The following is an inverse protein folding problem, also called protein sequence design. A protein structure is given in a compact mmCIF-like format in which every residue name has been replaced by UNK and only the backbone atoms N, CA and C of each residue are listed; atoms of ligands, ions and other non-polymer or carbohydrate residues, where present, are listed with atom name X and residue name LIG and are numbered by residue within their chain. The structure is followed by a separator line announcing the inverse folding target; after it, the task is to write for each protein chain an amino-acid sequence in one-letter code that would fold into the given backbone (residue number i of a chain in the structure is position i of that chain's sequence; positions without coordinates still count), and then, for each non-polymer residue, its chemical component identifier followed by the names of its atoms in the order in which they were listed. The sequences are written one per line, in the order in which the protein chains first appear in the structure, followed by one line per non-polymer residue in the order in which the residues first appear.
data_IF_749658449340
#
_entry.id   IF_749658449340
#
_cell.length_a   1.000
_cell.length_b   1.000
_cell.length_c   1.000
_cell.angle_alpha   90.00
_cell.angle_beta   90.00
_cell.angle_gamma   90.00
#
_symmetry.space_group_name_H-M   'P 1'
#
loop_
_entity.id
_entity.type
_entity.pdbx_description
1 polymer ?
#
# COMPACT_ATOMS: atom_id res chain seq x y z
N UNK A 1 44.94 -6.94 -23.98
CA UNK A 1 43.58 -6.13 -23.35
C UNK A 1 43.76 -5.89 -22.00
N UNK A 2 42.92 -4.52 -21.59
CA UNK A 2 43.28 -3.69 -21.01
C UNK A 2 42.67 -4.26 -19.61
N UNK A 3 42.82 -4.53 -18.62
CA UNK A 3 42.55 -5.38 -17.02
C UNK A 3 41.76 -3.94 -17.14
N UNK A 4 40.21 -3.53 -17.25
CA UNK A 4 39.88 -2.37 -16.67
C UNK A 4 38.49 -2.79 -15.57
N UNK A 5 39.46 -2.96 -14.50
CA UNK A 5 39.00 -3.38 -13.19
C UNK A 5 37.67 -2.63 -12.96
N UNK A 6 36.44 -2.99 -12.44
CA UNK A 6 35.19 -2.05 -12.38
C UNK A 6 34.86 -2.02 -10.60
N UNK A 7 33.94 -0.81 -10.49
CA UNK A 7 33.61 -0.44 -9.04
C UNK A 7 33.12 -1.72 -8.65
N UNK A 8 32.73 -2.36 -7.24
CA UNK A 8 31.63 -2.90 -6.95
C UNK A 8 31.26 -2.29 -5.37
N UNK A 9 29.89 -2.34 -5.36
CA UNK A 9 29.30 -2.16 -3.99
C UNK A 9 27.57 -2.13 -4.10
N UNK A 10 26.83 -1.75 -3.49
CA UNK A 10 25.39 -1.76 -3.52
C UNK A 10 24.87 -0.70 -2.23
N UNK A 11 23.51 -0.39 -2.67
CA UNK A 11 23.63 0.52 -1.74
C UNK A 11 21.69 -0.14 -1.10
N UNK A 12 21.70 0.56 0.28
CA UNK A 12 20.49 -0.23 0.48
C UNK A 12 19.51 1.04 1.35
N UNK A 13 18.05 0.72 0.99
CA UNK A 13 17.22 1.59 1.62
C UNK A 13 16.13 0.88 2.28
N UNK A 14 15.75 2.01 3.46
CA UNK A 14 14.81 0.99 4.48
C UNK A 14 13.34 1.28 4.60
N UNK A 15 12.00 1.14 4.87
CA UNK A 15 10.79 1.30 5.01
C UNK A 15 10.38 0.36 6.13
N UNK A 16 9.53 1.17 7.27
CA UNK A 16 8.85 0.98 8.38
C UNK A 16 7.90 -0.04 7.92
N UNK A 17 6.84 0.48 7.07
CA UNK A 17 4.94 -0.08 7.08
C UNK A 17 5.59 -1.29 5.59
N UNK A 18 4.79 -2.31 6.05
CA UNK A 18 5.08 -3.77 5.98
C UNK A 18 3.92 -3.12 3.93
N UNK A 19 2.89 -2.78 4.43
CA UNK A 19 2.27 -2.08 2.87
C UNK A 19 3.09 -1.82 1.51
N UNK A 20 4.37 -1.14 1.86
CA UNK A 20 5.29 -0.54 0.59
C UNK A 20 5.71 -1.94 0.33
N UNK A 21 5.42 -2.48 0.93
CA UNK A 21 6.55 -3.76 0.30
C UNK A 21 5.68 -4.46 -1.63
N UNK A 22 4.39 -3.93 -1.36
CA UNK A 22 3.46 -4.22 -2.66
C UNK A 22 3.74 -3.13 -3.89
N UNK A 23 4.73 -1.70 -3.69
CA UNK A 23 4.51 -1.12 -4.41
C UNK A 23 6.26 -1.22 -4.75
N UNK A 24 7.31 -1.31 -4.30
CA UNK A 24 8.15 -2.24 -4.31
C UNK A 24 8.21 -2.99 -5.13
N UNK A 25 7.43 -4.30 -4.92
CA UNK A 25 7.91 -5.48 -5.73
C UNK A 25 7.08 -5.48 -7.30
N UNK A 26 5.98 -4.43 -7.05
CA UNK A 26 5.43 -4.38 -8.40
C UNK A 26 6.33 -3.18 -9.42
N UNK A 27 7.29 -2.95 -8.91
CA UNK A 27 8.37 -2.27 -9.21
C UNK A 27 9.71 -2.98 -9.56
N UNK A 28 10.20 -3.63 -9.56
CA UNK A 28 11.25 -4.65 -8.64
C UNK A 28 10.83 -5.94 -9.98
N UNK A 29 9.30 -6.36 -9.49
CA UNK A 29 8.95 -7.36 -10.76
C UNK A 29 8.09 -7.21 -11.83
N UNK A 30 8.40 -5.80 -12.47
CA UNK A 30 7.31 -5.56 -13.41
C UNK A 30 7.54 -6.25 -14.48
N UNK A 31 8.67 -7.60 -14.72
CA UNK A 31 8.77 -8.25 -16.05
C UNK A 31 7.59 -9.04 -15.65
N UNK A 32 6.71 -9.61 -14.48
CA UNK A 32 5.71 -10.79 -14.36
C UNK A 32 4.96 -9.90 -14.93
N UNK A 33 4.49 -8.99 -14.85
CA UNK A 33 2.88 -8.09 -15.39
C UNK A 33 3.13 -6.90 -16.45
N UNK A 34 2.73 -7.38 -17.45
CA UNK A 34 2.91 -6.10 -18.71
C UNK A 34 2.48 -4.66 -18.46
N UNK A 35 1.05 -4.70 -17.77
CA UNK A 35 0.42 -3.39 -17.16
C UNK A 35 1.55 -2.38 -15.75
N UNK A 36 2.71 -3.20 -15.36
CA UNK A 36 3.57 -2.93 -14.18
C UNK A 36 4.37 -2.36 -15.48
N UNK A 37 4.88 -2.90 -16.34
CA UNK A 37 6.16 -2.42 -17.25
C UNK A 37 5.94 -1.50 -18.08
N UNK A 38 4.43 -1.27 -18.33
CA UNK A 38 3.71 -0.16 -18.86
C UNK A 38 3.69 1.16 -18.25
N UNK A 39 3.31 1.36 -16.76
CA UNK A 39 3.08 2.12 -15.64
C UNK A 39 4.48 2.21 -15.54
N UNK A 40 5.70 1.73 -15.09
CA UNK A 40 6.85 1.84 -14.63
C UNK A 40 7.95 2.48 -15.80
N UNK A 41 7.54 2.29 -16.97
CA UNK A 41 8.54 2.70 -17.86
C UNK A 41 7.70 4.01 -18.60
N UNK A 42 6.44 4.32 -18.21
CA UNK A 42 6.37 6.02 -18.24
C UNK A 42 6.74 6.91 -17.47
N UNK A 43 6.87 5.98 -15.89
CA UNK A 43 7.80 6.71 -14.82
C UNK A 43 9.12 6.69 -14.53
N UNK A 44 9.51 5.91 -15.09
CA UNK A 44 11.02 6.11 -15.31
C UNK A 44 11.86 5.85 -16.85
N UNK A 45 11.85 6.42 -17.82
CA UNK A 45 12.61 6.92 -19.01
C UNK A 45 14.12 6.22 -19.03
N UNK A 46 14.70 5.61 -18.22
CA UNK A 46 15.34 4.49 -18.56
C UNK A 46 15.56 3.02 -18.71
N UNK A 47 14.15 2.67 -18.41
CA UNK A 47 13.58 1.28 -18.41
C UNK A 47 13.56 1.19 -20.36
N UNK A 48 14.09 0.43 -20.85
CA UNK A 48 13.65 -0.21 -22.00
C UNK A 48 12.96 -1.88 -22.04
N UNK A 49 11.78 -1.20 -22.74
CA UNK A 49 10.98 -2.00 -22.52
C UNK A 49 11.17 -3.34 -23.04
N UNK A 50 11.92 -3.29 -24.42
CA UNK A 50 12.02 -4.13 -25.24
C UNK A 50 12.65 -4.95 -24.37
N UNK A 51 13.95 -5.02 -23.35
CA UNK A 51 14.60 -6.08 -22.89
C UNK A 51 14.01 -6.03 -21.56
N UNK A 52 12.83 -5.84 -20.91
CA UNK A 52 12.07 -6.51 -20.23
C UNK A 52 12.57 -8.00 -19.80
N UNK A 53 12.17 -8.45 -21.16
CA UNK A 53 12.13 -9.76 -21.45
C UNK A 53 13.01 -10.52 -20.66
N UNK A 54 14.60 -9.91 -20.42
CA UNK A 54 15.82 -10.70 -20.04
C UNK A 54 15.89 -10.14 -18.41
N UNK A 55 14.85 -9.79 -17.78
CA UNK A 55 14.84 -9.35 -16.62
C UNK A 55 14.12 -10.67 -15.75
N UNK A 56 14.42 -10.95 -14.79
CA UNK A 56 14.40 -12.40 -14.06
C UNK A 56 14.21 -12.39 -12.80
N UNK A 57 13.11 -12.27 -11.99
CA UNK A 57 12.33 -12.38 -10.46
C UNK A 57 12.81 -14.03 -9.89
N UNK A 58 13.02 -13.70 -8.87
CA UNK A 58 12.99 -15.08 -7.80
C UNK A 58 12.62 -14.56 -6.80
N UNK A 59 12.18 -15.60 -6.39
CA UNK A 59 11.01 -16.11 -4.54
C UNK A 59 11.45 -16.62 -3.52
N UNK A 60 12.28 -16.91 -2.52
CA UNK A 60 12.42 -17.54 -1.36
C UNK A 60 11.16 -18.84 -1.64
N UNK A 61 11.51 -19.68 -1.58
CA UNK A 61 10.95 -20.78 -1.34
C UNK A 61 10.77 -21.39 -0.02
N UNK A 62 11.02 -20.30 1.21
CA UNK A 62 10.79 -20.81 2.83
C UNK A 62 11.88 -21.81 3.39
N UNK A 63 13.21 -21.86 2.91
CA UNK A 63 13.94 -22.56 2.80
C UNK A 63 15.30 -21.92 2.87
N UNK A 64 15.08 -20.69 2.20
CA UNK A 64 16.28 -19.84 2.09
C UNK A 64 17.04 -20.06 0.62
N UNK A 65 16.31 -20.75 -0.31
CA UNK A 65 17.03 -21.08 -1.46
C UNK A 65 15.88 -20.24 -2.54
N UNK A 66 16.42 -19.86 -3.54
CA UNK A 66 15.41 -19.22 -4.85
C UNK A 66 15.17 -19.89 -5.75
N UNK A 67 13.86 -19.57 -6.02
CA UNK A 67 13.12 -20.43 -7.50
C UNK A 67 12.36 -19.50 -8.41
N UNK A 68 12.36 -19.32 -9.38
CA UNK A 68 11.76 -18.48 -10.53
C UNK A 68 10.57 -18.03 -10.43
N UNK A 69 10.22 -16.55 -9.81
CA UNK A 69 8.90 -16.43 -9.62
C UNK A 69 8.00 -16.08 -10.44
N UNK A 70 6.75 -16.58 -10.37
CA UNK A 70 5.57 -16.46 -11.10
C UNK A 70 4.65 -15.21 -11.44
N UNK A 71 4.82 -15.36 -10.31
CA UNK A 71 3.75 -13.66 -9.68
C UNK A 71 4.52 -12.91 -8.55
N UNK A 72 4.17 -11.67 -8.72
CA UNK A 72 4.55 -10.73 -7.21
C UNK A 72 3.94 -11.18 -6.09
N UNK A 73 2.83 -11.56 -5.96
CA UNK A 73 1.98 -12.25 -5.30
C UNK A 73 2.85 -13.04 -4.27
N UNK A 74 3.50 -14.04 -4.75
CA UNK A 74 4.29 -15.18 -4.11
C UNK A 74 5.56 -14.58 -2.82
N UNK A 75 5.84 -13.24 -3.48
CA UNK A 75 7.16 -12.42 -2.47
C UNK A 75 6.09 -11.85 -1.14
N UNK A 76 5.42 -11.11 -2.04
CA UNK A 76 4.00 -10.81 -0.75
C UNK A 76 3.61 -11.74 0.21
N UNK A 77 3.65 -13.31 -0.42
CA UNK A 77 2.57 -13.87 0.86
C UNK A 77 4.05 -14.81 1.09
N UNK A 78 5.33 -14.88 0.96
CA UNK A 78 6.23 -15.26 1.65
C UNK A 78 6.68 -13.90 2.80
N UNK A 79 6.42 -12.90 2.31
CA UNK A 79 6.84 -11.68 3.52
C UNK A 79 5.76 -11.58 4.41
N UNK A 80 4.68 -12.06 4.34
CA UNK A 80 3.96 -12.25 4.76
C UNK A 80 3.56 -13.29 6.24
N UNK A 81 3.85 -14.52 5.37
CA UNK A 81 3.62 -15.26 5.94
C UNK A 81 5.15 -15.53 7.37
N UNK A 82 6.01 -14.29 7.33
CA UNK A 82 7.51 -13.87 7.91
C UNK A 82 7.11 -13.19 9.09
N UNK A 83 6.18 -12.32 8.74
CA UNK A 83 5.39 -10.93 9.48
C UNK A 83 4.56 -12.12 10.43
N UNK A 84 3.83 -13.38 10.49
CA UNK A 84 3.12 -13.63 11.17
C UNK A 84 4.13 -14.72 11.85
N UNK A 85 5.04 -14.58 11.58
CA UNK A 85 6.26 -15.55 12.92
C UNK A 85 6.59 -14.62 14.19
N UNK A 86 6.35 -13.48 13.49
CA UNK A 86 6.74 -12.54 14.95
C UNK A 86 6.95 -13.08 16.27
N UNK A 87 7.27 -12.98 17.09
CA UNK A 87 7.13 -13.01 18.45
C UNK A 87 6.18 -11.84 18.98
N UNK A 88 6.57 -11.14 18.44
CA UNK A 88 6.03 -9.87 19.34
C UNK A 88 5.15 -8.71 18.13
N UNK A 89 4.64 -7.95 17.96
CA UNK A 89 3.81 -7.01 17.26
C UNK A 89 4.87 -5.88 16.80
N UNK A 90 4.61 -5.40 15.85
CA UNK A 90 5.31 -4.35 15.00
C UNK A 90 4.87 -3.07 15.84
N UNK A 91 5.91 -2.42 16.44
CA UNK A 91 5.82 -0.94 16.91
C UNK A 91 5.39 0.17 15.51
N UNK A 92 4.74 0.75 16.31
CA UNK A 92 4.45 2.02 15.41
C UNK A 92 5.33 3.23 15.75
N UNK A 93 5.51 3.91 14.69
CA UNK A 93 5.34 5.13 15.02
C UNK A 93 4.76 6.27 15.81
N UNK A 94 5.19 6.77 17.09
CA UNK A 94 4.93 7.43 17.61
C UNK A 94 5.21 9.09 17.93
N UNK A 95 4.85 10.14 17.81
CA UNK A 95 5.13 11.21 17.78
C UNK A 95 6.08 11.91 18.98
N UNK A 96 7.19 12.48 18.70
CA UNK A 96 8.30 12.68 19.69
C UNK A 96 7.80 14.22 20.35
N UNK A 97 8.35 14.58 21.11
CA UNK A 97 8.20 16.22 21.71
C UNK A 97 8.12 17.34 20.71
N UNK A 98 8.93 17.02 19.61
CA UNK A 98 8.59 17.83 18.20
C UNK A 98 7.71 17.45 17.28
N UNK A 99 6.44 16.11 17.72
CA UNK A 99 5.58 16.04 16.62
C UNK A 99 5.87 15.27 15.58
N UNK A 100 7.41 15.16 15.50
CA UNK A 100 8.19 13.94 14.69
C UNK A 100 8.16 12.46 14.95
N UNK A 101 6.84 11.48 14.06
CA UNK A 101 7.18 10.53 14.27
C UNK A 101 8.04 9.34 14.14
N UNK A 102 8.54 8.78 14.96
CA UNK A 102 9.85 8.24 15.28
C UNK A 102 9.35 6.56 16.70
N UNK A 103 10.41 5.55 16.30
CA UNK A 103 10.21 4.75 17.13
C UNK A 103 9.47 3.38 16.47
N UNK A 104 8.80 3.45 15.75
CA UNK A 104 8.24 2.52 14.62
C UNK A 104 9.23 1.44 14.32
N UNK A 105 8.97 0.40 14.09
CA UNK A 105 10.11 -1.15 13.41
C UNK A 105 10.34 -0.87 12.15
N UNK A 106 11.43 -0.52 11.80
CA UNK A 106 11.90 -0.67 10.26
C UNK A 106 11.40 -2.69 9.84
N UNK A 107 11.08 -2.55 8.67
CA UNK A 107 10.12 -4.52 8.36
C UNK A 107 11.27 -4.63 7.33
N UNK A 108 11.29 -3.73 6.43
CA UNK A 108 11.96 -3.88 4.96
C UNK A 108 12.73 -3.26 4.54
N UNK A 109 14.25 -4.06 4.08
CA UNK A 109 15.39 -3.38 3.55
C UNK A 109 15.53 -3.78 1.98
N UNK A 110 15.90 -2.51 1.06
CA UNK A 110 15.65 -2.82 -0.30
C UNK A 110 17.17 -2.75 -0.38
N UNK A 111 18.02 -3.78 -1.50
CA UNK A 111 19.07 -3.49 -1.76
C UNK A 111 19.36 -3.36 -3.11
N UNK A 112 19.90 -2.71 -3.93
CA UNK A 112 20.80 -2.52 -5.11
C UNK A 112 22.02 -2.67 -5.05
N UNK A 113 22.82 -3.44 -6.21
CA UNK A 113 24.03 -3.81 -6.37
C UNK A 113 24.17 -3.80 -8.18
N UNK A 114 24.48 -3.08 -8.70
CA UNK A 114 24.82 -2.75 -10.13
C UNK A 114 26.48 -3.95 -10.48
N UNK A 115 25.89 -4.27 -12.08
CA UNK A 115 27.04 -5.01 -12.63
C UNK A 115 28.55 -3.87 -12.33
N UNK A 116 29.55 -4.36 -12.27
CA UNK A 116 30.43 -3.41 -12.87
C UNK A 116 30.75 -2.94 -14.18
N UNK A 117 31.28 -1.89 -14.52
CA UNK A 117 31.21 -1.39 -16.06
C UNK A 117 31.97 -2.60 -16.67
N UNK A 118 33.29 -2.68 -16.12
CA UNK A 118 34.32 -3.82 -16.40
C UNK A 118 33.84 -4.97 -17.08
N UNK A 119 32.54 -5.19 -16.85
CA UNK A 119 31.88 -6.54 -16.98
C UNK A 119 30.55 -5.87 -18.32
N UNK A 120 30.52 -4.51 -18.26
CA UNK A 120 29.65 -4.21 -19.37
C UNK A 120 29.72 -3.42 -21.06
N UNK A 121 29.51 -3.60 -22.24
CA UNK A 121 29.64 -3.30 -23.11
C UNK A 121 29.19 -1.47 -22.97
N UNK A 122 29.18 -0.78 -23.39
CA UNK A 122 28.90 0.39 -23.35
C UNK A 122 27.95 1.24 -24.32
N UNK A 123 26.75 1.48 -24.83
CA UNK A 123 25.98 1.89 -25.83
C UNK A 123 25.97 3.53 -25.41
N UNK A 124 26.97 4.27 -26.18
CA UNK A 124 26.96 5.74 -25.75
C UNK A 124 25.70 6.62 -26.49
N UNK A 125 25.48 7.47 -25.84
CA UNK A 125 24.42 8.51 -25.94
C UNK A 125 23.00 7.76 -25.86
N UNK A 126 22.79 6.36 -25.87
CA UNK A 126 21.37 5.60 -25.92
C UNK A 126 20.40 6.39 -25.13
N UNK A 127 20.44 7.39 -24.62
CA UNK A 127 19.40 7.95 -24.11
C UNK A 127 19.50 9.52 -24.06
N UNK A 128 19.93 9.61 -25.34
CA UNK A 128 20.24 11.24 -25.69
C UNK A 128 21.53 11.90 -24.92
N UNK A 129 22.02 13.39 -25.00
CA UNK A 129 22.39 14.04 -24.32
C UNK A 129 23.75 13.42 -23.38
N UNK A 130 24.38 12.91 -24.17
CA UNK A 130 25.80 12.10 -23.69
C UNK A 130 25.60 10.85 -22.71
N UNK A 131 23.86 10.26 -22.26
CA UNK A 131 23.74 9.25 -21.64
C UNK A 131 24.01 7.96 -22.18
N UNK A 132 24.95 7.21 -21.45
CA UNK A 132 25.03 5.88 -22.19
C UNK A 132 24.41 5.03 -21.11
N UNK A 133 24.04 3.86 -22.15
CA UNK A 133 23.37 2.44 -21.37
C UNK A 133 24.50 1.72 -21.07
N UNK A 134 24.66 0.85 -20.65
CA UNK A 134 25.44 -0.13 -20.08
C UNK A 134 24.99 -1.17 -20.26
N UNK A 135 25.46 -2.61 -21.19
CA UNK A 135 24.74 -3.75 -21.10
C UNK A 135 25.77 -4.97 -21.12
N UNK A 136 25.53 -5.98 -19.99
CA UNK A 136 25.97 -7.04 -19.50
C UNK A 136 27.03 -7.57 -20.32
N UNK A 137 28.17 -7.89 -21.05
CA UNK A 137 29.07 -8.51 -21.97
C UNK A 137 28.68 -9.99 -22.07
N UNK A 138 28.47 -10.33 -20.92
CA UNK A 138 28.07 -11.77 -20.61
C UNK A 138 26.72 -12.49 -19.29
N UNK A 139 25.54 -12.71 -19.85
CA UNK A 139 24.67 -12.68 -19.22
C UNK A 139 24.93 -13.32 -18.28
N UNK A 140 25.22 -14.59 -18.13
CA UNK A 140 25.54 -15.40 -17.22
C UNK A 140 26.65 -15.16 -16.64
N UNK A 141 27.86 -14.80 -16.71
CA UNK A 141 28.45 -14.08 -16.14
C UNK A 141 28.23 -12.98 -15.12
N UNK A 142 27.63 -12.37 -15.51
CA UNK A 142 26.51 -11.32 -14.61
C UNK A 142 25.53 -12.36 -14.03
N UNK A 143 24.76 -13.26 -13.99
CA UNK A 143 24.27 -14.10 -13.07
C UNK A 143 25.18 -14.68 -11.64
N UNK A 144 26.48 -15.13 -12.58
CA UNK A 144 27.15 -15.40 -11.39
C UNK A 144 27.63 -14.44 -10.15
N UNK A 145 27.70 -13.36 -10.75
CA UNK A 145 28.48 -11.97 -9.90
C UNK A 145 27.39 -11.78 -9.17
N UNK A 146 25.55 -11.41 -9.75
CA UNK A 146 24.65 -11.23 -8.92
C UNK A 146 24.33 -12.38 -7.58
N UNK A 147 24.48 -13.55 -7.98
CA UNK A 147 24.73 -14.71 -7.11
C UNK A 147 25.82 -14.85 -5.96
N UNK A 148 26.79 -14.39 -6.35
CA UNK A 148 27.84 -14.07 -5.35
C UNK A 148 27.39 -12.40 -4.10
N UNK A 149 27.10 -11.51 -5.12
CA UNK A 149 26.75 -10.36 -3.70
C UNK A 149 25.29 -10.91 -3.56
N UNK A 150 24.66 -11.91 -3.92
CA UNK A 150 23.22 -12.33 -2.97
C UNK A 150 23.78 -13.38 -1.61
N UNK A 151 25.36 -13.88 -2.20
CA UNK A 151 25.16 -14.71 -1.45
C UNK A 151 26.30 -13.99 -0.16
N UNK A 152 27.14 -13.10 -0.27
CA UNK A 152 27.70 -11.90 0.20
C UNK A 152 26.73 -11.28 1.85
N UNK A 153 25.86 -10.41 1.04
CA UNK A 153 24.27 -10.09 1.31
C UNK A 153 23.60 -11.26 2.31
N UNK A 154 23.47 -11.96 1.99
CA UNK A 154 22.58 -13.19 3.14
C UNK A 154 23.60 -13.50 4.19
N UNK A 155 24.58 -13.52 3.57
CA UNK A 155 25.52 -14.27 5.18
C UNK A 155 25.75 -13.01 5.81
N UNK A 156 25.82 -11.83 5.50
CA UNK A 156 27.33 -11.12 6.35
C UNK A 156 26.19 -9.67 6.71
N UNK A 157 25.16 -9.28 5.75
CA UNK A 157 24.59 -8.22 5.81
C UNK A 157 23.61 -8.11 6.35
N UNK A 158 22.63 -9.06 6.41
CA UNK A 158 21.13 -9.18 6.24
C UNK A 158 20.95 -9.85 7.49
N UNK A 159 19.93 -9.57 8.60
CA UNK A 159 20.00 -9.69 9.89
C UNK A 159 19.29 -11.50 9.83
N UNK A 160 18.43 -12.31 9.20
CA UNK A 160 17.54 -13.16 9.31
C UNK A 160 18.38 -14.13 7.47
N UNK A 161 19.12 -13.74 7.49
CA UNK A 161 20.49 -14.28 6.67
C UNK A 161 19.41 -14.78 5.04
N UNK A 162 19.58 -15.99 4.50
CA UNK A 162 19.06 -16.04 3.16
C UNK A 162 17.19 -16.28 3.39
N UNK A 163 17.29 -16.67 4.60
CA UNK A 163 15.92 -16.54 5.06
C UNK A 163 14.73 -15.31 4.82
N UNK A 164 15.68 -14.18 5.13
CA UNK A 164 15.09 -12.90 5.35
C UNK A 164 14.88 -12.33 4.05
N UNK A 165 15.61 -12.87 2.65
CA UNK A 165 15.67 -12.19 1.67
C UNK A 165 13.96 -12.91 0.96
N UNK A 166 13.19 -12.15 0.63
CA UNK A 166 12.19 -12.30 0.01
C UNK A 166 11.77 -12.67 -1.24
N UNK A 167 12.46 -11.86 -1.62
CA UNK A 167 12.77 -12.27 -3.34
C UNK A 167 13.78 -11.17 -3.95
N UNK A 168 14.07 -11.45 -5.10
CA UNK A 168 14.89 -10.25 -5.81
C UNK A 168 14.67 -10.21 -7.56
N UNK A 169 15.22 -9.63 -8.29
CA UNK A 169 15.40 -9.55 -9.65
C UNK A 169 16.42 -8.93 -10.22
N UNK A 170 16.97 -9.33 -11.44
CA UNK A 170 17.88 -9.36 -12.18
C UNK A 170 17.78 -8.54 -13.34
N UNK A 171 18.18 -7.12 -13.29
CA UNK A 171 17.45 -6.22 -14.25
C UNK A 171 18.51 -6.11 -15.49
N UNK A 172 18.41 -6.14 -16.27
CA UNK A 172 18.99 -6.02 -17.64
C UNK A 172 18.47 -4.86 -18.52
N UNK A 173 16.91 -4.45 -18.55
CA UNK A 173 16.28 -3.60 -19.10
C UNK A 173 16.27 -2.21 -18.50
N UNK A 174 17.45 -1.86 -17.88
CA UNK A 174 17.67 -0.23 -17.40
C UNK A 174 19.25 0.17 -17.94
N UNK A 175 19.58 1.32 -17.40
CA UNK A 175 20.83 1.92 -17.25
C UNK A 175 22.03 1.01 -17.44
N UNK A 176 22.10 0.58 -16.03
CA UNK A 176 23.25 -0.57 -16.21
C UNK A 176 22.74 -2.20 -15.27
N UNK A 177 22.75 -2.93 -15.81
CA UNK A 177 22.55 -4.33 -14.89
C UNK A 177 22.58 -4.42 -13.92
N UNK A 178 21.74 -4.78 -13.02
CA UNK A 178 21.51 -4.70 -11.75
C UNK A 178 20.84 -6.11 -10.97
N UNK A 179 21.19 -6.16 -9.48
CA UNK A 179 20.22 -6.85 -8.81
C UNK A 179 19.62 -6.01 -7.90
N UNK A 180 18.21 -6.18 -7.52
CA UNK A 180 17.24 -5.52 -6.89
C UNK A 180 17.01 -6.72 -5.99
N UNK A 181 17.09 -6.42 -4.37
CA UNK A 181 16.54 -7.53 -3.42
C UNK A 181 15.87 -6.87 -2.69
N UNK A 182 14.56 -7.59 -2.49
CA UNK A 182 13.81 -7.83 -1.46
C UNK A 182 14.08 -8.17 0.21
N UNK A 183 14.58 -7.35 1.19
CA UNK A 183 14.77 -8.52 2.27
C UNK A 183 13.86 -8.00 3.25
N UNK A 184 13.29 -8.87 4.58
CA UNK A 184 13.10 -8.17 5.63
C UNK A 184 14.07 -8.17 6.91
N UNK A 185 13.50 -7.25 8.04
CA UNK A 185 14.78 -7.07 8.90
C UNK A 185 14.65 -8.02 10.38
N UNK A 186 14.35 -9.20 9.73
CA UNK A 186 13.92 -10.30 10.96
C UNK A 186 15.01 -11.41 11.12
N UNK A 187 15.03 -11.90 12.37
CA UNK A 187 15.85 -12.90 12.62
C UNK A 187 15.36 -13.76 13.31
N UNK A 188 15.70 -14.92 13.98
CA UNK A 188 15.25 -16.01 14.96
C UNK A 188 14.91 -14.94 15.96
N UNK A 189 14.27 -15.25 16.81
CA UNK A 189 14.04 -15.05 18.38
C UNK A 189 14.79 -16.02 18.96
N UNK A 190 15.64 -15.66 20.09
CA UNK A 190 16.36 -16.69 21.07
C UNK A 190 15.37 -16.82 21.41
N UNK A 191 14.07 -16.64 22.15
CA UNK A 191 13.55 -16.85 23.39
C UNK A 191 12.16 -17.88 22.88
N UNK A 192 11.90 -17.93 21.68
CA UNK A 192 10.49 -18.13 21.34
C UNK A 192 10.95 -19.55 20.13
N UNK A 193 10.84 -20.33 20.39
CA UNK A 193 11.32 -21.57 18.91
C UNK A 193 10.66 -21.21 17.79
N UNK A 194 10.98 -21.47 16.75
CA UNK A 194 10.36 -20.35 15.82
C UNK A 194 10.18 -19.43 15.53
N UNK A 195 9.79 -18.37 16.20
CA UNK A 195 9.39 -17.24 16.28
C UNK A 195 10.91 -15.92 15.91
N UNK A 196 10.33 -15.17 15.05
CA UNK A 196 10.93 -13.67 14.39
C UNK A 196 10.87 -12.84 15.77
N UNK A 197 12.29 -12.02 15.38
CA UNK A 197 12.25 -11.04 16.07
C UNK A 197 13.31 -9.53 14.71
N UNK A 198 12.39 -8.83 15.27
CA UNK A 198 13.02 -7.16 13.90
C UNK A 198 14.38 -6.64 14.72
N UNK A 199 15.55 -7.11 13.77
CA UNK A 199 16.93 -6.91 14.32
C UNK A 199 17.99 -5.95 13.48
N UNK A 200 16.68 -4.78 12.64
CA UNK A 200 17.25 -3.87 11.92
C UNK A 200 18.37 -3.13 12.69
N UNK A 201 18.07 -2.81 13.74
CA UNK A 201 19.32 -1.65 14.56
C UNK A 201 20.52 -2.38 14.61
N UNK A 202 20.62 -3.99 14.72
CA UNK A 202 21.68 -5.14 14.86
C UNK A 202 22.79 -4.75 13.69
N UNK A 203 22.05 -4.65 12.33
CA UNK A 203 22.68 -4.37 11.31
C UNK A 203 22.86 -3.14 10.68
N UNK A 204 22.30 -2.34 11.16
CA UNK A 204 22.38 -0.66 10.40
C UNK A 204 22.24 0.29 11.23
N UNK A 205 21.82 0.37 12.26
CA UNK A 205 21.94 1.37 13.32
C UNK A 205 23.46 0.99 14.36
N UNK A 206 23.14 2.11 15.76
CA UNK A 206 23.99 1.82 16.89
C UNK A 206 23.31 0.69 17.24
N UNK A 207 23.90 -0.46 17.89
CA UNK A 207 23.75 -1.35 18.83
C UNK A 207 24.66 -1.96 20.14
N UNK A 208 23.84 -2.18 21.16
CA UNK A 208 25.10 -2.60 22.25
C UNK A 208 26.10 -3.91 21.92
N UNK A 209 25.38 -4.60 21.60
CA UNK A 209 25.74 -5.87 20.77
C UNK A 209 26.80 -5.90 19.93
N UNK A 210 27.50 -4.66 19.40
CA UNK A 210 28.40 -4.66 17.69
C UNK A 210 28.58 -3.55 18.12
N UNK A 211 30.57 -3.69 18.49
CA UNK A 211 31.03 -3.01 18.95
C UNK A 211 32.42 -2.67 17.97
N UNK A 212 33.13 -1.56 17.62
CA UNK A 212 34.32 -1.42 17.26
C UNK A 212 35.40 -2.04 18.18
N UNK A 213 36.46 -2.31 17.41
CA UNK A 213 37.74 -2.24 18.18
C UNK A 213 37.88 -1.52 19.02
N UNK A 214 37.48 0.10 19.26
CA UNK A 214 37.82 0.64 20.64
C UNK A 214 36.54 0.57 21.73
N UNK A 215 36.11 -0.51 21.85
CA UNK A 215 35.05 -1.22 22.23
C UNK A 215 33.45 -0.03 22.61
N UNK A 216 33.51 0.83 21.28
CA UNK A 216 32.20 1.01 21.41
C UNK A 216 31.23 0.94 20.38
N UNK A 217 29.88 1.41 20.29
CA UNK A 217 28.91 1.12 19.63
C UNK A 217 29.54 1.16 18.26
N UNK A 218 29.04 0.52 17.35
CA UNK A 218 29.54 1.34 15.57
C UNK A 218 28.24 1.77 15.13
N UNK A 219 28.37 2.79 14.79
CA UNK A 219 26.92 3.86 14.08
C UNK A 219 26.22 3.11 12.69
N UNK A 220 25.30 3.03 12.30
CA UNK A 220 25.16 2.55 11.21
C UNK A 220 25.87 3.15 9.94
N UNK A 221 26.28 4.16 9.84
CA UNK A 221 27.55 4.66 8.72
C UNK A 221 28.28 3.90 8.73
N UNK A 222 29.71 3.56 9.84
CA UNK A 222 30.81 2.71 9.96
C UNK A 222 30.46 1.16 9.53
N UNK A 223 29.18 1.11 10.14
CA UNK A 223 28.84 -0.57 9.67
C UNK A 223 28.47 -0.95 8.30
N UNK A 224 28.51 0.05 7.36
CA UNK A 224 28.00 0.20 6.24
C UNK A 224 28.94 0.48 5.34
N UNK A 225 29.95 1.11 5.59
CA UNK A 225 31.17 1.33 5.07
C UNK A 225 32.00 0.06 5.42
N UNK A 226 32.21 -0.66 6.47
CA UNK A 226 32.36 -1.86 6.51
C UNK A 226 32.00 -3.07 5.68
N UNK A 227 31.08 -3.16 5.59
CA UNK A 227 29.97 -4.10 4.70
C UNK A 227 30.32 -3.92 3.18
N UNK A 228 30.55 -2.46 2.63
CA UNK A 228 30.87 -2.48 1.77
C UNK A 228 32.53 -2.65 1.06
N UNK A 229 33.32 -2.60 2.03
CA UNK A 229 34.98 -3.32 2.27
C UNK A 229 35.17 -4.64 2.08
N UNK A 230 34.33 -5.24 3.02
CA UNK A 230 34.23 -7.12 3.16
C UNK A 230 33.60 -7.32 1.67
N UNK A 231 32.58 -6.71 1.11
CA UNK A 231 32.09 -7.10 -0.26
C UNK A 231 33.37 -7.07 -1.45
N UNK A 232 33.91 -5.98 -1.28
CA UNK A 232 34.98 -5.94 -2.16
C UNK A 232 36.07 -6.96 -2.10
N UNK A 233 36.47 -6.42 -0.37
CA UNK A 233 37.32 -8.32 -0.69
C UNK A 233 37.08 -9.68 -0.63
N UNK A 234 35.35 -9.94 -0.65
CA UNK A 234 35.15 -10.98 -1.33
C UNK A 234 35.09 -11.25 -2.42
N UNK A 235 34.50 -10.23 -3.16
CA UNK A 235 34.33 -9.96 -4.48
C UNK A 235 35.69 -10.42 -5.00
N UNK A 236 37.24 -9.94 -5.17
CA UNK A 236 38.21 -10.40 -5.29
C UNK A 236 39.19 -11.14 -5.13
N UNK A 237 38.17 -11.86 -3.75
CA UNK A 237 39.00 -13.09 -3.49
C UNK A 237 38.03 -13.93 -4.46
N UNK A 238 37.11 -13.80 -5.19
CA UNK A 238 36.22 -14.84 -5.68
C UNK A 238 36.58 -14.67 -7.14
N UNK A 239 37.43 -13.83 -7.38
CA UNK A 239 38.59 -13.34 -8.79
C UNK A 239 38.16 -12.54 -9.83
N UNK A 240 36.61 -11.84 -9.28
CA UNK A 240 35.78 -10.77 -10.05
C UNK A 240 36.87 -9.53 -10.26
N UNK A 241 36.37 -8.91 -11.23
CA UNK A 241 37.48 -7.78 -12.33
C UNK A 241 37.10 -6.55 -11.15
N UNK A 242 37.22 -7.00 -10.21
CA UNK A 242 36.69 -5.40 -8.96
C UNK A 242 38.07 -4.83 -8.74
N UNK A 243 37.65 -3.23 -8.28
CA UNK A 243 38.72 -2.53 -7.43
C UNK A 243 38.44 -2.54 -5.99
N UNK A 244 39.32 -3.12 -5.32
CA UNK A 244 39.90 -3.38 -4.19
C UNK A 244 39.88 -1.78 -3.83
N UNK A 245 40.51 -1.02 -3.99
CA UNK A 245 41.25 0.61 -3.89
C UNK A 245 40.73 1.24 -5.28
N UNK A 246 40.11 2.52 -4.58
CA UNK A 246 40.39 3.01 -6.72
C UNK A 246 41.89 3.74 -6.45
N UNK A 247 42.85 3.19 -7.91
CA UNK A 247 44.12 3.63 -8.01
C UNK A 247 43.47 4.51 -8.65
N UNK A 248 44.06 6.32 -8.12
CA UNK A 248 44.50 7.39 -8.07
C UNK A 248 45.32 7.77 -9.29
N UNK A 249 46.06 6.47 -9.51
CA UNK A 249 47.15 6.63 -10.95
C UNK A 249 47.00 6.28 -11.64
N UNK A 250 46.26 5.15 -12.45
CA UNK A 250 45.94 5.07 -13.76
C UNK A 250 45.58 5.85 -14.76
N UNK A 251 45.53 7.09 -14.61
CA UNK A 251 45.14 7.39 -16.04
C UNK A 251 46.74 8.63 -15.96
N UNK A 252 48.07 8.37 -15.42
CA UNK A 252 49.25 9.05 -15.56
C UNK A 252 50.20 8.24 -16.54
N UNK A 253 49.84 8.79 -18.06
CA UNK A 253 51.32 8.41 -19.10
C UNK A 253 51.75 9.50 -19.19
N UNK A 254 52.60 9.75 -18.59
CA UNK A 254 53.93 11.05 -18.58
C UNK A 254 54.75 10.93 -19.43
N UNK A 255 54.68 12.44 -20.37
CA UNK A 255 55.71 12.75 -21.15
C UNK A 255 56.36 14.20 -20.60
N UNK A 256 57.79 14.16 -21.07
CA UNK A 256 59.32 14.34 -20.60
C UNK A 256 59.11 15.60 -19.40
N UNK A 257 59.94 15.12 -18.63
CA UNK A 257 60.72 16.16 -17.17
C UNK A 257 60.25 18.12 -16.73
N UNK A 258 60.11 18.82 -18.19
CA UNK A 258 60.19 20.03 -18.31
C UNK A 258 58.30 20.82 -18.56
N UNK A 259 57.81 19.88 -18.98
CA UNK A 259 56.44 19.88 -19.73
C UNK A 259 55.34 19.92 -18.22
N UNK A 260 56.23 18.31 -17.39
CA UNK A 260 55.38 17.87 -16.49
C UNK A 260 55.83 18.79 -15.11
N UNK A 261 56.13 20.05 -15.11
CA UNK A 261 56.21 21.04 -13.90
C UNK A 261 54.69 21.57 -14.30
N UNK A 262 54.95 22.48 -15.11
CA UNK A 262 54.23 23.48 -15.87
C UNK A 262 52.58 22.45 -15.74
N UNK A 263 52.30 21.75 -16.61
CA UNK A 263 51.50 20.34 -16.55
C UNK A 263 50.93 20.31 -15.00
N UNK A 264 51.63 20.02 -14.15
CA UNK A 264 51.31 19.44 -12.75
C UNK A 264 50.96 20.45 -12.20
N UNK A 265 51.23 21.83 -12.13
CA UNK A 265 50.54 22.89 -11.44
C UNK A 265 49.60 23.25 -12.20
N UNK A 266 49.30 23.06 -13.50
CA UNK A 266 47.56 23.16 -14.30
C UNK A 266 46.94 22.51 -13.45
N UNK A 267 47.77 20.92 -13.58
CA UNK A 267 46.48 20.05 -13.13
C UNK A 267 46.18 20.29 -11.58
N UNK A 268 47.33 20.27 -11.08
CA UNK A 268 47.01 20.71 -9.20
C UNK A 268 45.62 21.57 -9.51
N UNK A 269 45.62 22.72 -9.93
CA UNK A 269 44.49 23.75 -10.08
C UNK A 269 43.33 23.59 -10.74
N UNK A 270 43.71 22.29 -12.10
CA UNK A 270 42.46 21.55 -11.99
C UNK A 270 42.05 20.34 -11.27
N UNK A 271 42.72 19.72 -11.07
CA UNK A 271 42.64 19.06 -10.02
C UNK A 271 41.44 19.77 -9.03
N UNK A 272 41.90 20.88 -8.40
CA UNK A 272 41.75 21.87 -7.21
C UNK A 272 39.67 22.05 -7.32
N UNK A 273 39.75 22.55 -8.97
CA UNK A 273 38.64 22.91 -9.20
C UNK A 273 37.76 21.75 -9.89
N UNK A 274 38.39 20.56 -10.17
CA UNK A 274 37.38 19.56 -10.66
C UNK A 274 37.35 18.95 -8.73
N UNK A 275 38.05 18.88 -7.78
CA UNK A 275 37.88 18.49 -6.61
C UNK A 275 36.69 19.59 -6.36
N UNK A 276 36.46 20.76 -6.08
CA UNK A 276 35.58 21.68 -5.89
C UNK A 276 34.47 21.66 -6.70
N UNK A 277 34.21 21.42 -7.79
CA UNK A 277 33.65 20.78 -8.99
C UNK A 277 32.71 19.82 -8.20
N UNK A 278 33.11 18.78 -8.08
CA UNK A 278 32.76 17.83 -7.35
C UNK A 278 32.21 17.87 -6.21
N UNK A 279 32.60 18.25 -5.07
CA UNK A 279 32.03 18.69 -3.71
C UNK A 279 31.25 19.55 -4.04
N UNK A 280 30.78 20.34 -5.05
CA UNK A 280 29.25 21.38 -5.61
C UNK A 280 28.93 20.50 -5.84
N UNK A 281 28.81 19.45 -7.16
CA UNK A 281 28.11 18.52 -7.44
C UNK A 281 27.78 17.29 -6.68
N UNK A 282 28.34 17.27 -5.51
CA UNK A 282 28.17 16.39 -4.60
C UNK A 282 27.25 16.85 -3.75
N UNK A 283 27.24 18.28 -3.26
CA UNK A 283 26.57 18.91 -2.78
C UNK A 283 25.47 19.39 -3.14
N UNK A 284 25.21 19.96 -4.71
CA UNK A 284 23.82 19.96 -5.47
C UNK A 284 22.99 18.63 -5.46
N UNK A 285 23.71 17.67 -5.57
CA UNK A 285 23.44 16.14 -5.89
C UNK A 285 22.41 15.76 -4.24
N UNK A 286 23.69 15.96 -3.26
CA UNK A 286 22.91 15.76 -1.77
C UNK A 286 22.08 16.62 -1.43
N UNK A 287 21.73 17.69 -2.27
CA UNK A 287 20.26 18.88 -1.90
C UNK A 287 19.48 18.37 -2.82
N UNK A 288 19.23 17.40 -4.26
CA UNK A 288 18.70 17.33 -4.89
C UNK A 288 18.18 16.12 -4.65
N UNK A 289 18.88 15.30 -3.83
CA UNK A 289 18.58 13.85 -3.06
C UNK A 289 17.72 14.14 -1.88
N UNK A 290 18.25 15.20 -1.31
CA UNK A 290 17.67 15.93 -0.02
C UNK A 290 16.18 16.25 -0.83
N UNK A 291 15.89 17.19 -1.93
CA UNK A 291 14.69 17.61 -2.38
C UNK A 291 13.86 16.51 -2.91
N UNK A 292 14.02 15.38 -3.18
CA UNK A 292 13.04 14.19 -4.09
C UNK A 292 13.19 13.52 -2.98
N UNK A 293 14.08 13.16 -1.59
CA UNK A 293 13.14 13.01 -0.24
C UNK A 293 12.23 13.56 0.24
N UNK A 294 12.42 14.81 0.00
CA UNK A 294 11.21 15.75 0.35
C UNK A 294 10.23 15.90 -0.65
N UNK A 295 10.02 15.65 -1.27
CA UNK A 295 9.06 15.32 -2.16
C UNK A 295 8.63 14.31 -2.60
N UNK A 296 9.42 12.87 -2.34
CA UNK A 296 8.77 11.73 -2.23
C UNK A 296 8.04 11.47 -0.99
N UNK A 297 8.87 12.49 0.16
CA UNK A 297 8.16 12.45 1.51
C UNK A 297 6.46 13.18 1.21
N UNK A 298 6.30 14.32 0.68
CA UNK A 298 5.98 14.86 0.79
C UNK A 298 4.70 13.99 -0.57
N UNK A 299 5.38 13.71 -1.15
CA UNK A 299 4.35 12.70 -2.37
C UNK A 299 3.58 11.46 -1.66
N UNK A 300 4.32 10.81 -0.61
CA UNK A 300 3.79 9.78 0.48
C UNK A 300 2.75 10.50 1.29
N UNK A 301 2.92 11.91 1.86
CA UNK A 301 2.24 12.13 2.77
C UNK A 301 0.72 12.57 2.04
N UNK A 302 0.96 13.49 0.84
CA UNK A 302 0.01 13.42 0.14
C UNK A 302 -0.72 12.37 -0.05
N UNK A 303 -0.33 11.13 -0.42
CA UNK A 303 -1.37 10.02 -0.64
C UNK A 303 -1.28 8.87 0.50
N UNK A 304 -1.01 9.27 1.68
CA UNK A 304 -1.34 9.26 2.97
C UNK A 304 -2.72 9.69 3.40
N UNK A 305 -2.71 10.97 3.30
CA UNK A 305 -3.54 12.22 2.99
C UNK A 305 -4.54 11.66 2.72
N UNK A 306 -4.31 11.39 0.86
CA UNK A 306 -5.43 10.55 0.60
C UNK A 306 -6.43 9.41 1.18
N UNK A 307 -4.94 8.80 1.35
CA UNK A 307 -5.93 7.45 1.73
C UNK A 307 -6.25 7.53 3.17
N UNK A 308 -6.03 8.20 3.91
CA UNK A 308 -6.47 8.37 5.15
C UNK A 308 -8.25 9.59 4.71
N UNK A 309 -7.87 10.39 4.17
CA UNK A 309 -9.33 11.11 3.80
C UNK A 309 -10.28 10.11 2.72
N UNK A 310 -9.71 9.37 2.45
CA UNK A 310 -10.55 8.17 1.61
C UNK A 310 -11.08 7.40 2.95
N UNK A 311 -10.35 6.69 3.37
CA UNK A 311 -10.47 5.92 4.92
C UNK A 311 -11.35 6.44 5.88
N UNK A 312 -11.09 7.83 6.09
CA UNK A 312 -11.95 8.55 7.02
C UNK A 312 -13.25 9.19 6.32
N UNK A 313 -13.48 9.02 5.02
CA UNK A 313 -14.42 8.95 4.20
C UNK A 313 -15.90 8.10 4.28
N UNK A 314 -15.37 6.47 3.73
CA UNK A 314 -15.37 5.64 3.76
C UNK A 314 -16.00 5.59 5.60
N UNK A 315 -15.11 5.59 6.75
CA UNK A 315 -15.17 5.27 7.99
C UNK A 315 -16.37 6.43 8.59
N UNK A 316 -16.89 7.59 7.78
CA UNK A 316 -17.35 8.49 8.14
C UNK A 316 -18.93 8.47 7.37
N UNK A 317 -18.65 7.37 6.75
CA UNK A 317 -20.16 7.10 5.91
C UNK A 317 -20.70 6.13 5.96
N UNK A 318 -19.40 4.89 7.03
CA UNK A 318 -20.13 3.62 7.66
C UNK A 318 -20.62 3.92 8.92
N UNK A 319 -19.96 5.08 9.23
CA UNK A 319 -20.32 5.24 10.91
C UNK A 319 -21.49 6.26 11.01
N UNK A 320 -21.75 7.15 9.63
CA UNK A 320 -23.42 7.50 9.50
C UNK A 320 -24.01 6.73 9.23
N UNK A 321 -23.41 6.11 8.58
CA UNK A 321 -24.57 5.06 7.81
C UNK A 321 -25.13 3.76 8.94
N UNK A 322 -24.09 3.38 9.70
CA UNK A 322 -24.39 2.69 11.03
C UNK A 322 -25.41 3.23 11.89
N UNK A 323 -25.04 4.69 12.12
CA UNK A 323 -25.89 5.87 12.97
C UNK A 323 -27.14 6.12 12.62
N UNK A 324 -27.34 6.37 11.36
CA UNK A 324 -28.69 6.87 10.54
C UNK A 324 -29.86 5.36 10.88
N UNK A 325 -28.82 3.94 10.38
CA UNK A 325 -29.37 2.85 10.48
C UNK A 325 -29.83 2.64 11.86
N UNK A 326 -29.23 2.68 13.08
CA UNK A 326 -29.17 2.70 14.18
C UNK A 326 -30.26 3.71 14.96
N UNK A 327 -29.76 4.89 14.48
CA UNK A 327 -31.39 6.18 14.99
C UNK A 327 -32.26 5.68 14.09
N UNK A 328 -32.36 5.22 13.01
CA UNK A 328 -33.72 4.91 11.74
C UNK A 328 -34.58 3.76 12.60
N UNK A 329 -33.32 2.87 13.17
CA UNK A 329 -33.98 1.34 13.82
C UNK A 329 -35.00 2.02 15.13
N UNK A 330 -34.11 2.68 15.80
CA UNK A 330 -34.49 3.48 17.42
C UNK A 330 -36.05 3.89 16.76
N UNK A 331 -35.95 5.13 15.90
CA UNK A 331 -37.26 5.81 15.58
C UNK A 331 -37.87 5.07 15.13
N UNK A 332 -37.67 3.89 14.48
CA UNK A 332 -38.87 3.05 13.88
C UNK A 332 -39.14 2.47 14.78
N UNK A 333 -38.47 1.34 15.94
CA UNK A 333 -39.27 1.06 16.69
C UNK A 333 -40.15 1.89 17.98
N UNK A 334 -39.92 2.89 18.40
CA UNK A 334 -40.49 3.47 19.22
C UNK A 334 -41.88 4.43 18.24
N UNK A 335 -41.69 4.57 16.74
CA UNK A 335 -42.99 4.71 16.18
C UNK A 335 -44.02 3.74 16.00
N UNK A 336 -43.13 2.25 15.95
CA UNK A 336 -43.98 1.19 15.92
C UNK A 336 -44.64 0.79 16.97
N UNK A 337 -44.11 0.92 18.06
CA UNK A 337 -43.96 0.51 19.41
C UNK A 337 -45.40 1.94 19.77
N UNK A 338 -45.40 2.69 19.74
CA UNK A 338 -46.47 4.18 19.08
C UNK A 338 -47.47 3.71 18.41
N UNK A 339 -47.10 3.62 17.26
CA UNK A 339 -48.70 2.65 16.52
C UNK A 339 -49.26 1.79 16.92
N UNK A 340 -48.56 0.96 17.45
CA UNK A 340 -48.42 -0.51 18.38
C UNK A 340 -49.33 -0.36 19.48
N UNK A 341 -49.34 0.61 19.97
CA UNK A 341 -49.85 0.85 21.60
C UNK A 341 -50.95 1.59 21.08
N UNK A 342 -51.67 2.45 20.08
CA UNK A 342 -52.49 3.36 19.35
C UNK A 342 -53.32 2.05 19.02
N UNK A 343 -52.83 0.97 18.19
CA UNK A 343 -53.61 0.15 17.60
C UNK A 343 -54.21 -0.64 18.34
N UNK A 344 -53.54 -1.15 19.50
CA UNK A 344 -54.03 -1.59 20.82
C UNK A 344 -55.09 -1.16 21.63
N UNK A 345 -55.09 0.26 22.15
CA UNK A 345 -55.95 1.26 22.51
C UNK A 345 -57.16 0.98 21.63
N UNK A 346 -56.78 1.47 19.99
CA UNK A 346 -58.37 1.31 19.42
C UNK A 346 -58.97 -0.14 18.95
N UNK A 347 -57.95 -1.12 19.33
CA UNK A 347 -58.43 -2.15 19.13
C UNK A 347 -59.33 -2.56 20.52
N UNK A 348 -58.57 -2.31 21.79
CA UNK A 348 -59.54 -1.90 22.88
C UNK A 348 -60.85 -1.30 23.03
N UNK A 349 -60.92 -0.16 22.61
CA UNK A 349 -61.71 0.42 22.09
C UNK A 349 -63.12 -0.07 20.98
N UNK A 350 -62.70 -0.69 20.20
CA UNK A 350 -63.16 -1.39 19.06
C UNK A 350 -63.74 -2.12 19.61
N UNK A 351 -63.01 -3.26 20.63
CA UNK A 351 -63.72 -4.86 21.67
C UNK A 351 -64.76 -3.82 22.25
N UNK A 352 -64.60 -3.03 22.62
CA UNK A 352 -65.49 -2.36 23.94
C UNK A 352 -66.74 -1.90 22.61
N UNK A 353 -66.83 -1.30 21.85
CA UNK A 353 -67.95 -0.64 21.50
C UNK A 353 -68.37 -2.06 20.38
N UNK A 354 -67.62 -3.15 19.85
CA UNK A 354 -68.04 -4.29 19.46
C UNK A 354 -68.92 -5.67 20.81
N UNK A 355 -68.25 -4.99 21.74
CA UNK A 355 -69.22 -5.72 23.08
C UNK A 355 -70.65 -5.21 23.27
N UNK A 356 -70.34 -3.42 23.35
CA UNK A 356 -71.49 -3.08 23.20
C UNK A 356 -72.70 -3.24 22.47
N UNK A 357 -71.56 -3.26 20.89
CA UNK A 357 -72.77 -3.87 19.41
C UNK A 357 -73.59 -5.21 19.98
N UNK A 358 -72.33 -6.20 20.12
CA UNK A 358 -73.15 -7.15 20.72
C UNK A 358 -73.75 -7.59 21.82
N UNK A 359 -74.16 -6.52 22.82
CA UNK A 359 -75.46 -6.65 23.34
C UNK A 359 -76.56 -6.11 22.72
N UNK A 360 -75.91 -4.80 21.57
CA UNK A 360 -77.12 -4.47 21.07
C UNK A 360 -77.92 -5.11 19.38
N UNK A 361 -76.37 -5.57 18.72
CA UNK A 361 -77.15 -6.18 17.54
C UNK A 361 -75.79 -7.81 16.95
N UNK A 362 -76.70 -8.13 16.74
CA UNK A 362 -75.52 -9.45 16.30
C UNK A 362 -74.76 -8.93 15.24
N UNK A 363 -73.71 -8.29 15.25
CA UNK A 363 -72.44 -8.74 14.11
C UNK A 363 -71.49 -9.91 14.03
N UNK A 364 -71.60 -10.48 12.64
CA UNK A 364 -70.66 -11.52 12.00
C UNK A 364 -69.31 -11.40 13.03
N UNK A 365 -69.20 -12.51 13.44
CA UNK A 365 -67.52 -12.83 14.10
C UNK A 365 -66.55 -12.31 12.53
N UNK A 366 -67.33 -12.93 11.08
CA UNK A 366 -66.01 -12.46 10.04
C UNK A 366 -65.61 -10.95 10.03
N UNK A 367 -66.41 -10.03 10.59
CA UNK A 367 -66.77 -8.36 9.98
C UNK A 367 -65.20 -8.13 11.23
N UNK A 368 -65.05 -8.24 12.12
CA UNK A 368 -63.95 -8.41 13.27
C UNK A 368 -62.54 -8.81 12.99
N UNK A 369 -62.66 -9.78 12.43
CA UNK A 369 -61.49 -10.34 11.94
C UNK A 369 -60.81 -9.69 10.81
N UNK A 370 -61.58 -9.05 10.16
CA UNK A 370 -61.31 -8.38 8.87
C UNK A 370 -60.45 -7.27 9.47
N UNK A 371 -61.37 -6.15 10.27
CA UNK A 371 -60.50 -4.90 10.63
C UNK A 371 -59.07 -5.17 11.75
N UNK A 372 -58.47 -6.33 12.03
CA UNK A 372 -57.79 -6.91 12.52
C UNK A 372 -56.82 -7.25 11.78
N UNK A 373 -57.33 -7.57 10.32
CA UNK A 373 -55.99 -7.66 9.33
C UNK A 373 -55.97 -6.98 8.41
N UNK A 374 -56.97 -5.52 8.07
CA UNK A 374 -56.51 -4.38 7.54
C UNK A 374 -55.56 -3.32 8.48
N UNK A 375 -55.43 -4.01 9.96
CA UNK A 375 -54.79 -2.86 10.66
C UNK A 375 -53.16 -3.78 10.68
N UNK A 376 -53.05 -4.67 10.91
CA UNK A 376 -51.87 -5.55 10.61
C UNK A 376 -51.14 -5.45 9.21
N UNK A 377 -51.88 -5.00 8.14
CA UNK A 377 -51.49 -4.84 6.65
C UNK A 377 -50.88 -3.43 6.56
N UNK A 378 -51.75 -2.77 7.25
CA UNK A 378 -51.28 -0.76 7.53
C UNK A 378 -49.95 -0.72 8.08
N UNK A 379 -49.73 -1.20 9.36
CA UNK A 379 -48.54 -1.83 9.99
C UNK A 379 -47.40 -2.40 9.24
N UNK A 380 -47.68 -3.14 8.44
CA UNK A 380 -46.86 -3.88 7.85
C UNK A 380 -46.02 -2.88 6.41
N UNK A 381 -47.33 -2.05 5.84
CA UNK A 381 -46.59 -1.15 5.05
C UNK A 381 -45.93 0.51 5.46
N UNK A 382 -46.34 0.64 6.78
CA UNK A 382 -45.22 1.54 7.17
C UNK A 382 -44.12 1.37 7.93
N UNK A 383 -43.97 -0.02 8.33
CA UNK A 383 -42.49 -0.34 8.80
C UNK A 383 -41.31 -0.52 7.93
N UNK A 384 -42.11 -0.49 6.58
CA UNK A 384 -41.35 -0.35 5.26
C UNK A 384 -39.80 -1.91 5.55
N UNK A 385 -39.48 -2.25 3.72
CA UNK A 385 -39.14 -2.95 3.37
C UNK A 385 -38.14 -3.99 4.30
N UNK A 386 -37.67 -4.33 5.20
CA UNK A 386 -36.85 -5.35 6.31
C UNK A 386 -37.85 -6.21 6.81
N UNK A 387 -38.73 -6.59 6.37
CA UNK A 387 -39.60 -7.64 6.50
C UNK A 387 -38.59 -8.98 6.63
N UNK A 388 -38.48 -9.97 7.67
CA UNK A 388 -38.10 -11.47 7.45
C UNK A 388 -38.63 -12.25 6.43
N UNK A 389 -37.80 -13.10 5.72
CA UNK A 389 -38.88 -14.01 4.65
C UNK A 389 -39.99 -14.83 5.47
N UNK A 390 -40.08 -14.73 6.69
CA UNK A 390 -41.14 -15.79 7.57
C UNK A 390 -42.25 -14.51 8.14
N UNK A 391 -42.10 -13.13 8.29
CA UNK A 391 -43.00 -12.07 8.63
C UNK A 391 -43.64 -11.96 6.92
N UNK A 392 -42.60 -11.99 5.94
CA UNK A 392 -42.97 -11.71 5.01
C UNK A 392 -44.48 -13.06 4.23
N UNK A 393 -43.74 -14.52 4.51
CA UNK A 393 -45.26 -15.45 4.66
C UNK A 393 -46.21 -15.33 4.88
N UNK A 394 -45.74 -15.18 6.14
CA UNK A 394 -47.20 -14.40 7.42
C UNK A 394 -48.61 -13.05 7.13
N UNK A 395 -47.37 -12.39 6.11
CA UNK A 395 -48.02 -10.97 5.47
C UNK A 395 -48.90 -11.49 4.28
N UNK A 396 -48.33 -12.56 3.49
CA UNK A 396 -49.22 -12.94 2.41
C UNK A 396 -50.10 -14.14 2.50
N UNK A 397 -49.75 -14.95 3.69
CA UNK A 397 -50.90 -15.57 4.13
C UNK A 397 -51.90 -15.21 4.81
N UNK A 398 -51.62 -14.01 5.48
CA UNK A 398 -52.71 -12.95 5.82
C UNK A 398 -53.37 -12.11 4.97
N UNK A 399 -52.78 -11.80 3.59
CA UNK A 399 -53.21 -11.13 2.52
C UNK A 399 -54.41 -11.86 1.73
N UNK A 400 -54.05 -13.52 1.70
CA UNK A 400 -54.20 -14.34 1.35
C UNK A 400 -55.50 -14.70 1.81
N UNK A 401 -55.46 -15.16 2.99
CA UNK A 401 -57.11 -15.32 3.79
C UNK A 401 -57.92 -14.18 3.99
N UNK A 402 -57.40 -12.22 4.25
CA UNK A 402 -58.18 -11.60 3.70
C UNK A 402 -59.14 -11.62 2.19
N UNK A 403 -58.25 -11.59 1.22
CA UNK A 403 -59.43 -12.01 -0.17
C UNK A 403 -59.98 -13.11 -0.19
N UNK A 404 -60.11 -14.07 0.39
CA UNK A 404 -60.83 -15.13 0.52
C UNK A 404 -62.01 -14.81 1.27
N UNK A 405 -62.05 -13.86 2.38
CA UNK A 405 -63.04 -13.28 3.15
C UNK A 405 -63.59 -12.47 2.62
N UNK A 406 -63.02 -11.50 2.05
CA UNK A 406 -63.21 -10.03 0.94
C UNK A 406 -63.87 -10.37 -0.55
N UNK A 407 -63.86 -11.95 -0.89
CA UNK A 407 -64.41 -11.72 -2.27
C UNK A 407 -66.11 -11.58 -2.59
N UNK A 408 -66.53 -10.81 -1.36
CA UNK A 408 -67.79 -10.28 -1.67
C UNK A 408 -68.23 -8.53 -1.68
N UNK A 409 -66.56 -7.83 -1.46
CA UNK A 409 -67.01 -6.31 -1.56
C UNK A 409 -65.43 -6.20 -1.92
N UNK A 410 -65.05 -6.14 -3.19
CA UNK A 410 -63.55 -6.26 -3.22
C UNK A 410 -63.59 -4.51 -3.48
N UNK A 411 -64.44 -3.42 -4.10
CA UNK A 411 -63.71 -2.83 -4.83
C UNK A 411 -63.82 -1.08 -3.93
N UNK A 412 -64.79 -0.98 -2.63
CA UNK A 412 -64.42 -0.27 -1.90
C UNK A 412 -63.04 0.03 -0.98
N UNK A 413 -62.21 -1.56 -1.11
CA UNK A 413 -61.03 -1.81 -0.15
C UNK A 413 -60.38 -1.78 -0.94
N UNK A 414 -60.08 -1.87 -1.97
CA UNK A 414 -59.30 -1.66 -3.10
C UNK A 414 -59.07 -0.40 -3.28
N UNK A 415 -60.31 0.70 -3.42
CA UNK A 415 -59.90 2.13 -3.42
C UNK A 415 -59.37 2.90 -2.71
N UNK A 416 -59.49 2.17 -1.06
CA UNK A 416 -58.95 2.81 -0.13
C UNK A 416 -57.37 2.37 0.39
N UNK A 417 -56.80 1.07 -0.02
CA UNK A 417 -55.59 1.02 0.13
C UNK A 417 -54.84 1.83 -0.97
N UNK A 418 -55.43 1.97 -2.86
CA UNK A 418 -55.09 2.92 -3.26
C UNK A 418 -54.93 4.13 -3.30
N UNK A 419 -55.66 4.86 -2.59
CA UNK A 419 -55.52 6.44 -1.29
C UNK A 419 -54.32 6.62 -0.61
N UNK A 420 -54.46 5.37 -0.17
CA UNK A 420 -53.43 5.59 0.75
C UNK A 420 -51.99 5.17 0.56
N UNK A 421 -51.93 4.61 -0.33
CA UNK A 421 -50.78 4.21 -1.32
C UNK A 421 -50.02 5.21 -1.84
N UNK A 422 -51.41 5.83 -2.24
CA UNK A 422 -50.82 7.58 -3.10
C UNK A 422 -50.39 8.15 -2.00
N UNK A 423 -51.39 8.41 -1.16
CA UNK A 423 -50.56 9.57 0.05
C UNK A 423 -49.27 9.42 0.32
N UNK A 424 -48.83 8.19 0.88
CA UNK A 424 -47.60 7.82 0.96
C UNK A 424 -46.58 7.84 -0.08
N UNK A 425 -46.68 7.63 -1.67
CA UNK A 425 -46.29 7.69 -2.74
C UNK A 425 -46.12 9.62 -2.55
N UNK A 426 -46.40 10.24 -2.34
CA UNK A 426 -46.77 11.73 -2.20
C UNK A 426 -45.99 12.65 -1.27
N UNK A 427 -45.92 11.61 -0.08
CA UNK A 427 -44.95 11.80 0.26
C UNK A 427 -43.75 12.00 0.69
N UNK A 428 -43.41 10.75 -0.09
CA UNK A 428 -42.10 9.99 -0.12
C UNK A 428 -41.03 11.13 -1.78
N UNK A 429 -41.88 11.32 -2.74
CA UNK A 429 -41.78 12.09 -3.41
C UNK A 429 -41.42 13.41 -2.80
N UNK A 430 -41.97 14.19 -2.22
CA UNK A 430 -41.83 15.79 -1.89
C UNK A 430 -40.92 15.74 -0.57
N UNK A 431 -40.77 14.40 0.03
CA UNK A 431 -39.39 14.41 1.06
C UNK A 431 -38.16 14.19 0.07
N UNK A 432 -38.18 14.00 -1.22
CA UNK A 432 -36.78 13.74 -2.55
C UNK A 432 -36.84 14.96 -2.73
N UNK A 433 -37.51 15.48 -3.02
CA UNK A 433 -37.85 16.79 -3.99
C UNK A 433 -36.88 17.83 -3.11
N UNK A 434 -37.57 18.07 -1.52
CA UNK A 434 -37.00 18.68 -0.43
C UNK A 434 -35.51 18.86 -0.37
N UNK A 435 -34.99 17.50 -0.27
CA UNK A 435 -33.56 17.05 0.17
C UNK A 435 -32.82 17.19 -1.05
N UNK A 436 -33.14 17.23 -2.54
CA UNK A 436 -32.33 17.92 -3.45
C UNK A 436 -32.43 19.26 -3.88
N UNK A 437 -33.64 19.82 -2.99
CA UNK A 437 -33.51 21.59 -2.94
C UNK A 437 -32.39 21.65 -2.32
N UNK A 438 -32.14 21.06 -0.91
CA UNK A 438 -31.27 21.71 0.23
C UNK A 438 -29.66 21.45 -0.46
N UNK A 439 -30.02 20.55 -1.38
CA UNK A 439 -28.38 19.88 -2.05
C UNK A 439 -27.81 21.04 -2.96
N UNK A 440 -28.75 21.75 -3.74
CA UNK A 440 -28.07 22.90 -4.59
C UNK A 440 -27.81 24.43 -3.84
N UNK A 441 -26.34 23.97 -3.40
CA UNK A 441 -25.77 25.47 -2.61
C UNK A 441 -25.14 26.06 -3.94
N UNK A 442 -25.11 27.46 -4.09
CA UNK A 442 -25.01 28.20 -5.14
C UNK A 442 -23.21 28.02 -5.48
N UNK A 443 -22.65 27.81 -6.50
CA UNK A 443 -21.50 27.98 -7.10
C UNK A 443 -20.68 29.39 -6.84
N UNK A 444 -20.02 29.78 -6.01
CA UNK A 444 -18.96 31.07 -5.52
C UNK A 444 -18.32 31.00 -7.44
N UNK A 445 -18.52 31.48 -7.96
CA UNK A 445 -17.76 32.10 -9.01
C UNK A 445 -16.26 32.56 -8.32
N UNK A 446 -15.39 32.07 -8.32
CA UNK A 446 -13.79 32.26 -8.40
C UNK A 446 -13.56 33.16 -9.33
N UNK A 447 -13.47 34.63 -9.25
CA UNK A 447 -12.96 35.24 -10.36
C UNK A 447 -11.58 35.89 -10.16
N UNK A 448 -10.78 34.87 -11.55
CA UNK A 448 -9.47 34.93 -11.79
C UNK A 448 -8.76 36.09 -12.28
N UNK A 449 -8.81 37.12 -11.57
CA UNK A 449 -7.93 38.46 -11.57
C UNK A 449 -6.41 37.83 -11.02
N UNK A 450 -5.97 37.54 -11.97
CA UNK A 450 -4.23 38.37 -11.77
C UNK A 450 -3.78 38.62 -13.64
N UNK A 451 -4.07 39.60 -13.88
CA UNK A 451 -3.32 40.46 -14.71
C UNK A 451 -1.82 40.97 -14.25
N UNK A 452 -1.01 40.90 -15.14
CA UNK A 452 0.29 41.60 -14.60
C UNK A 452 1.32 40.66 -13.78
#
# INVERSE_FOLDING_TARGET
MSDTTGRTGFRVTHTKAVGERRAIVHEMMRELDPKAVEYWARENTNIVVEDEALDRGFVNDGKGRFVRATSMQQVLDYGQSRVERLASPLREDKPDKQGKMRGGTVTTSMFVAHLPKSMCEEVPDFYGKGRSRWVARDRDEAMRYFTDVLRFLGKNVIPGGFEAILGFDVQHSETTPHIQLLADTFADDPKHEGGLRPEWSRAYAAHRDVLGEDGKMLTGRQKLERYQDDLKEYMVARGWPVEREVDPLRHDKSETKAVYGALRDERRELDGQRDQLKADRDELRYEGELLEREEFQVRLARKQVETERETAREEGRREGYEQGLSEGRAQGIAEAERLQKAARERLALADERYAEAMTAHSIPDEQARYLATVGARHLATVLGKHVDDATQRKIEQAKAAAERTFARSPEMLINQAREVERMHGNRLVQRRARTLETLSLPTTEYDDGYGM
#
